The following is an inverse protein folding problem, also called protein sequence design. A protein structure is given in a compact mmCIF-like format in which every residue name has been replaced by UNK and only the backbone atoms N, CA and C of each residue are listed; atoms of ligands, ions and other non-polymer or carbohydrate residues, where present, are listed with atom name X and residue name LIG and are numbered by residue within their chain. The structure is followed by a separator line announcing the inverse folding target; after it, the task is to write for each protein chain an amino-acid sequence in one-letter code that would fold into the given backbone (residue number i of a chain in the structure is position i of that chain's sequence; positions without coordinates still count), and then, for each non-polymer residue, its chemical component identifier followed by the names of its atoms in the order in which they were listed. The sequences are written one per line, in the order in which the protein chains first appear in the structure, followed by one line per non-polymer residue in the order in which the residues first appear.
data_IF_250399946009
#
_entry.id   IF_250399946009
#
_cell.length_a   1.000
_cell.length_b   1.000
_cell.length_c   1.000
_cell.angle_alpha   90.00
_cell.angle_beta   90.00
_cell.angle_gamma   90.00
#
_symmetry.space_group_name_H-M   'P 1'
#
loop_
_entity.id
_entity.type
_entity.pdbx_description
1 polymer ?
#
# COMPACT_ATOMS: atom_id res chain seq x y z
N UNK A 1 18.06 8.08 -65.57
CA UNK A 1 18.24 6.54 -65.87
C UNK A 1 19.68 6.46 -66.27
N UNK A 2 20.57 5.53 -65.74
CA UNK A 2 20.41 3.87 -65.40
C UNK A 2 21.21 4.32 -64.02
N UNK A 3 20.19 3.29 -62.83
CA UNK A 3 20.48 1.77 -62.92
C UNK A 3 22.32 1.37 -62.77
N UNK A 4 22.32 0.71 -61.64
CA UNK A 4 22.11 -0.59 -61.24
C UNK A 4 22.73 -1.50 -60.18
N UNK A 5 21.93 -2.37 -59.77
CA UNK A 5 22.49 -3.69 -58.77
C UNK A 5 23.18 -3.82 -57.38
N UNK A 6 22.63 -3.84 -56.59
CA UNK A 6 22.35 -5.40 -56.05
C UNK A 6 23.63 -5.93 -55.34
N UNK A 7 23.93 -6.51 -54.13
CA UNK A 7 24.36 -7.69 -53.92
C UNK A 7 25.67 -7.69 -53.01
N UNK A 8 24.60 -7.96 -51.81
CA UNK A 8 25.16 -9.28 -50.88
C UNK A 8 26.79 -9.09 -50.06
N UNK A 9 26.53 -9.60 -48.96
CA UNK A 9 27.71 -9.86 -47.69
C UNK A 9 29.33 -10.03 -47.75
N UNK A 10 29.65 -9.78 -47.13
CA UNK A 10 30.47 -10.71 -46.25
C UNK A 10 31.40 -10.01 -45.47
N UNK A 11 31.38 -9.80 -43.77
CA UNK A 11 33.09 -9.79 -43.10
C UNK A 11 32.54 -9.98 -41.77
N UNK A 12 32.92 -11.49 -41.79
CA UNK A 12 33.27 -12.41 -40.39
C UNK A 12 33.84 -11.26 -39.12
N UNK A 13 32.93 -10.70 -38.25
CA UNK A 13 34.15 -10.10 -37.27
C UNK A 13 34.10 -11.10 -36.41
N UNK A 14 34.92 -12.74 -36.44
CA UNK A 14 35.05 -13.62 -35.46
C UNK A 14 35.19 -13.24 -34.00
N UNK A 15 34.17 -13.35 -32.86
CA UNK A 15 34.37 -13.38 -31.57
C UNK A 15 35.47 -13.61 -30.88
N UNK A 16 36.43 -13.10 -30.81
CA UNK A 16 37.77 -13.33 -29.88
C UNK A 16 37.44 -13.60 -28.56
N UNK A 17 37.28 -14.34 -28.01
CA UNK A 17 36.96 -14.12 -26.13
C UNK A 17 38.01 -12.70 -25.47
N UNK A 18 37.17 -11.98 -24.76
CA UNK A 18 37.87 -11.15 -24.21
C UNK A 18 38.79 -11.85 -23.27
N UNK A 19 40.12 -11.56 -23.30
CA UNK A 19 40.98 -11.89 -22.18
C UNK A 19 40.64 -11.48 -20.73
N UNK A 20 40.88 -12.47 -20.22
CA UNK A 20 40.59 -12.63 -18.39
C UNK A 20 42.36 -12.34 -17.75
N UNK A 21 41.99 -11.47 -17.05
CA UNK A 21 43.35 -11.66 -16.47
C UNK A 21 43.10 -12.80 -15.14
N UNK A 22 44.71 -12.98 -15.32
CA UNK A 22 44.52 -14.99 -14.49
C UNK A 22 44.52 -14.75 -13.30
N UNK A 23 44.23 -15.29 -12.48
CA UNK A 23 44.12 -15.81 -10.93
C UNK A 23 45.19 -15.58 -10.29
N UNK A 24 44.73 -15.06 -8.95
CA UNK A 24 44.47 -16.02 -7.64
C UNK A 24 44.61 -14.36 -6.65
N UNK A 25 44.53 -15.29 -5.42
CA UNK A 25 43.15 -15.31 -4.70
C UNK A 25 42.31 -15.19 -3.39
N UNK A 26 40.71 -14.53 -3.57
CA UNK A 26 40.19 -14.41 -2.68
C UNK A 26 38.94 -13.24 -2.34
N UNK A 27 38.09 -14.25 -2.51
CA UNK A 27 36.68 -14.28 -1.49
C UNK A 27 35.63 -12.92 -2.25
N UNK A 28 34.38 -13.26 -2.74
CA UNK A 28 33.09 -13.25 -2.55
C UNK A 28 33.41 -12.12 -3.23
N UNK A 29 33.10 -11.92 -4.88
CA UNK A 29 32.04 -11.19 -5.53
C UNK A 29 30.93 -10.13 -4.70
N UNK A 30 30.85 -9.20 -4.43
CA UNK A 30 29.41 -8.26 -4.29
C UNK A 30 29.12 -8.06 -5.42
N UNK A 31 28.25 -8.60 -5.79
CA UNK A 31 27.47 -7.75 -6.55
C UNK A 31 27.22 -6.60 -6.48
N UNK A 32 26.96 -5.25 -7.44
CA UNK A 32 26.79 -3.95 -7.27
C UNK A 32 24.61 -4.53 -6.72
N UNK A 33 25.09 -4.61 -5.23
CA UNK A 33 23.47 -4.18 -4.73
C UNK A 33 22.79 -3.15 -5.61
N UNK A 34 21.99 -3.38 -6.33
CA UNK A 34 21.13 -2.09 -6.74
C UNK A 34 20.35 -1.67 -5.93
N UNK A 35 21.14 -0.78 -5.48
CA UNK A 35 20.69 0.65 -4.32
C UNK A 35 18.90 0.73 -5.07
N UNK A 36 18.26 -0.29 -3.87
CA UNK A 36 17.00 0.07 -4.26
C UNK A 36 16.93 1.95 -3.48
N UNK A 37 16.19 2.73 -4.14
CA UNK A 37 15.98 3.85 -3.76
C UNK A 37 15.28 3.66 -2.54
N UNK A 38 15.80 4.54 -1.38
CA UNK A 38 15.56 4.14 -0.17
C UNK A 38 13.93 5.72 -0.54
N UNK A 39 13.05 4.41 -0.35
CA UNK A 39 11.52 4.64 -0.42
C UNK A 39 11.24 5.43 0.77
N UNK A 40 11.51 6.82 1.00
CA UNK A 40 11.20 7.45 2.52
C UNK A 40 9.64 7.18 2.48
N UNK A 41 8.95 6.07 3.15
CA UNK A 41 7.68 6.28 3.60
C UNK A 41 6.87 6.97 4.72
N UNK A 42 6.71 8.06 4.60
CA UNK A 42 6.11 8.89 5.56
C UNK A 42 4.28 8.62 5.66
N UNK A 43 4.40 8.84 7.42
CA UNK A 43 3.20 8.06 7.74
C UNK A 43 2.71 9.21 8.76
N UNK A 44 1.34 9.41 8.47
CA UNK A 44 0.68 10.25 9.33
C UNK A 44 -0.09 9.44 10.30
N UNK A 45 -0.37 9.89 11.28
CA UNK A 45 -0.86 9.31 12.40
C UNK A 45 -1.93 10.29 13.20
N UNK A 46 -3.32 10.11 12.92
CA UNK A 46 -4.16 10.66 13.25
C UNK A 46 -5.38 9.92 14.07
N UNK A 47 -6.19 10.30 15.08
CA UNK A 47 -7.86 9.80 14.75
C UNK A 47 -8.69 9.56 14.11
N UNK A 48 -9.68 8.61 13.98
CA UNK A 48 -10.59 8.15 12.84
C UNK A 48 -11.77 8.97 13.21
N UNK A 49 -12.13 9.35 14.37
CA UNK A 49 -13.18 9.84 14.73
C UNK A 49 -14.01 11.58 14.20
N UNK A 50 -12.24 12.19 14.33
CA UNK A 50 -12.54 13.40 14.16
C UNK A 50 -12.53 13.50 12.03
N UNK A 51 -11.56 12.46 11.59
CA UNK A 51 -11.06 12.61 10.16
C UNK A 51 -12.94 12.49 9.77
N UNK A 52 -13.19 11.48 10.56
CA UNK A 52 -14.68 10.92 9.29
C UNK A 52 -15.36 11.98 9.80
N UNK A 53 -15.64 12.57 11.19
CA UNK A 53 -16.78 13.51 10.88
C UNK A 53 -16.27 15.07 9.71
N UNK A 54 -15.29 15.19 9.45
CA UNK A 54 -14.59 16.26 8.57
C UNK A 54 -15.11 16.04 7.03
N UNK A 55 -15.05 14.31 7.03
CA UNK A 55 -15.11 13.92 5.57
C UNK A 55 -16.54 14.20 5.36
N UNK A 56 -17.15 12.94 6.15
CA UNK A 56 -18.73 13.47 5.76
C UNK A 56 -19.34 14.61 6.04
N UNK A 57 -18.61 15.57 6.34
CA UNK A 57 -19.26 17.08 6.51
C UNK A 57 -18.76 17.53 5.38
N UNK A 58 -17.82 17.28 4.79
CA UNK A 58 -17.30 18.14 3.56
C UNK A 58 -17.35 17.64 2.43
N UNK A 59 -17.67 16.14 2.15
CA UNK A 59 -17.68 14.89 1.46
C UNK A 59 -18.73 14.33 1.25
N UNK A 60 -19.81 14.11 2.14
CA UNK A 60 -20.77 12.79 2.44
C UNK A 60 -21.94 13.28 1.10
N UNK A 61 -22.23 14.46 0.93
CA UNK A 61 -22.91 14.01 -0.27
C UNK A 61 -22.63 13.38 -1.83
N UNK A 62 -21.22 14.02 -1.51
CA UNK A 62 -20.70 13.38 -2.92
C UNK A 62 -20.15 11.67 -2.84
N UNK A 63 -20.17 11.08 -1.33
CA UNK A 63 -19.72 10.07 -1.49
C UNK A 63 -20.69 8.98 -1.85
N UNK A 64 -22.10 9.70 -1.50
CA UNK A 64 -23.29 9.37 -1.82
C UNK A 64 -24.22 9.02 -2.56
N UNK A 65 -23.39 10.09 -3.48
CA UNK A 65 -24.37 9.79 -4.84
C UNK A 65 -22.79 9.92 -5.99
N UNK A 66 -21.88 9.42 -5.87
CA UNK A 66 -20.90 9.48 -7.01
C UNK A 66 -19.74 10.38 -6.82
N UNK A 67 -18.58 10.35 -7.09
CA UNK A 67 -17.58 11.57 -7.09
C UNK A 67 -17.02 11.50 -8.34
N UNK A 68 -17.32 12.82 -9.11
CA UNK A 68 -16.80 13.13 -10.19
C UNK A 68 -15.05 13.45 -10.08
N UNK A 69 -14.22 14.10 -11.05
CA UNK A 69 -12.77 13.63 -11.12
C UNK A 69 -12.25 15.66 -10.10
N UNK A 70 -13.17 16.48 -10.14
CA UNK A 70 -12.66 17.64 -9.46
C UNK A 70 -12.67 17.57 -8.31
N UNK A 71 -14.14 16.84 -7.55
CA UNK A 71 -14.38 16.83 -6.01
C UNK A 71 -13.55 15.74 -5.78
N UNK A 72 -12.91 14.64 -6.29
CA UNK A 72 -11.57 13.66 -5.53
C UNK A 72 -10.56 14.31 -5.73
N UNK A 73 -10.28 15.28 -6.84
CA UNK A 73 -8.67 16.52 -6.87
C UNK A 73 -8.81 17.28 -4.93
N UNK A 74 -10.32 17.33 -5.09
CA UNK A 74 -10.50 18.06 -4.05
C UNK A 74 -10.29 17.80 -2.76
N UNK A 75 -10.70 16.23 -2.63
CA UNK A 75 -10.68 14.94 -1.91
C UNK A 75 -8.94 14.98 -1.37
N UNK A 76 -8.43 14.46 -2.44
CA UNK A 76 -7.03 14.52 -2.06
C UNK A 76 -6.05 14.79 -1.66
N UNK A 77 -6.59 16.74 -1.90
CA UNK A 77 -6.00 17.33 -1.43
C UNK A 77 -6.50 17.67 0.20
N UNK A 78 -7.91 17.66 0.15
CA UNK A 78 -7.61 17.63 2.00
C UNK A 78 -7.28 16.63 2.42
N UNK A 79 -7.19 15.59 1.83
CA UNK A 79 -6.34 14.18 3.27
C UNK A 79 -5.04 14.52 3.04
N UNK A 80 -4.59 15.04 2.52
CA UNK A 80 -2.87 15.71 2.35
C UNK A 80 -2.75 16.83 3.06
N UNK A 81 -3.92 17.54 3.50
CA UNK A 81 -3.63 18.98 4.27
C UNK A 81 -3.57 18.57 5.82
N UNK A 82 -4.39 17.50 5.98
CA UNK A 82 -4.89 16.64 7.07
C UNK A 82 -3.77 15.75 7.73
N UNK A 83 -3.08 14.96 6.56
CA UNK A 83 -2.14 14.13 6.94
C UNK A 83 -0.93 15.26 7.54
N UNK A 84 -0.64 16.30 6.64
CA UNK A 84 0.53 17.19 6.84
C UNK A 84 0.48 17.82 8.27
N UNK A 85 -1.07 18.37 8.86
CA UNK A 85 -1.21 18.67 9.92
C UNK A 85 -1.04 17.82 10.86
N UNK A 86 -1.19 16.71 11.00
CA UNK A 86 -0.95 15.84 12.08
C UNK A 86 0.69 15.04 12.24
N UNK A 87 1.54 15.14 11.78
CA UNK A 87 3.11 15.55 11.46
C UNK A 87 3.89 16.15 12.85
N UNK A 88 4.60 15.06 13.31
CA UNK A 88 5.50 16.18 14.30
C UNK A 88 6.27 16.67 13.33
N UNK A 89 7.18 16.66 12.44
CA UNK A 89 7.99 17.45 11.42
C UNK A 89 6.97 17.62 10.10
N UNK A 90 6.92 18.90 9.52
CA UNK A 90 6.87 19.33 8.39
C UNK A 90 7.28 18.38 7.30
N UNK A 91 6.50 17.46 6.88
CA UNK A 91 7.12 17.04 5.58
C UNK A 91 6.01 17.54 4.14
N UNK A 92 7.23 17.67 3.19
CA UNK A 92 6.40 17.89 2.07
C UNK A 92 5.71 16.78 1.46
N UNK A 93 5.90 15.18 1.78
CA UNK A 93 5.73 14.41 1.30
C UNK A 93 4.95 13.47 2.28
N UNK A 94 3.90 13.02 1.94
CA UNK A 94 3.13 12.05 2.97
C UNK A 94 2.36 11.10 2.26
N UNK A 95 2.65 9.64 2.37
CA UNK A 95 2.07 8.71 1.33
C UNK A 95 0.90 8.14 2.05
N UNK A 96 1.06 7.66 3.66
CA UNK A 96 0.43 6.94 4.05
C UNK A 96 -0.07 7.70 5.21
N UNK A 97 -1.44 7.29 5.40
CA UNK A 97 -2.69 7.84 6.92
C UNK A 97 -2.33 6.28 7.62
N UNK A 98 -2.26 6.54 8.99
CA UNK A 98 -2.60 5.73 10.05
C UNK A 98 -4.06 6.92 10.61
N UNK A 99 -5.25 6.16 10.50
CA UNK A 99 -6.18 6.35 11.60
C UNK A 99 -6.53 5.61 12.75
N UNK A 100 -6.38 6.21 13.72
CA UNK A 100 -6.55 5.24 15.45
C UNK A 100 -7.90 5.37 15.44
N UNK A 101 -8.55 4.28 15.85
CA UNK A 101 -9.72 4.25 16.31
C UNK A 101 -9.73 4.00 17.66
N UNK A 102 -11.06 4.19 18.38
CA UNK A 102 -11.50 4.24 19.95
C UNK A 102 -11.24 3.15 20.17
N UNK A 103 -11.36 1.92 19.59
CA UNK A 103 -10.81 0.98 20.05
C UNK A 103 -9.05 0.39 20.07
N UNK A 104 -8.38 1.52 19.56
CA UNK A 104 -6.43 1.51 19.64
C UNK A 104 -6.59 0.79 18.50
N UNK A 105 -7.27 0.29 17.41
CA UNK A 105 -6.71 -0.21 16.05
C UNK A 105 -6.36 0.54 15.47
N UNK A 106 -5.54 0.53 13.92
CA UNK A 106 -5.02 1.76 13.25
C UNK A 106 -5.84 0.78 11.83
N UNK A 107 -6.41 2.02 11.16
CA UNK A 107 -6.78 1.97 9.59
C UNK A 107 -5.88 2.27 9.23
N UNK A 108 -4.75 1.51 7.77
CA UNK A 108 -3.62 2.06 6.95
C UNK A 108 -4.64 2.53 5.31
N UNK A 109 -4.24 3.64 4.72
CA UNK A 109 -4.76 3.84 3.80
C UNK A 109 -3.65 5.26 2.68
N UNK A 110 -3.50 5.41 1.49
CA UNK A 110 -2.19 5.81 1.38
C UNK A 110 -3.05 7.47 0.79
N UNK A 111 -2.82 8.56 0.54
CA UNK A 111 -3.37 9.96 0.77
C UNK A 111 -4.20 10.02 -0.37
N UNK A 112 -3.89 9.10 -1.50
CA UNK A 112 -4.37 8.89 -2.86
C UNK A 112 -5.94 8.02 -3.04
N UNK A 113 -6.29 7.48 -1.78
CA UNK A 113 -7.39 6.52 -2.01
C UNK A 113 -8.56 6.55 -2.44
N UNK A 114 -9.14 5.20 -2.93
CA UNK A 114 -9.97 5.59 -4.11
C UNK A 114 -11.64 6.37 -3.14
N UNK A 115 -12.33 6.80 -3.74
CA UNK A 115 -13.61 7.44 -3.03
C UNK A 115 -13.87 6.22 -2.12
N UNK A 116 -14.21 5.02 -3.33
CA UNK A 116 -14.91 3.88 -2.64
C UNK A 116 -14.70 3.65 -1.29
N UNK A 117 -13.51 3.36 -0.99
CA UNK A 117 -12.91 3.25 0.06
C UNK A 117 -13.04 4.16 1.52
N UNK A 118 -12.59 5.11 0.73
CA UNK A 118 -13.11 5.96 2.17
C UNK A 118 -14.87 6.40 2.36
N UNK A 119 -15.60 6.03 1.62
CA UNK A 119 -17.11 6.11 1.23
C UNK A 119 -17.37 4.91 2.65
N UNK A 120 -16.57 3.45 3.07
CA UNK A 120 -16.57 2.37 3.67
C UNK A 120 -16.17 2.79 4.98
N UNK A 121 -15.65 3.94 5.42
CA UNK A 121 -15.06 4.20 6.77
C UNK A 121 -15.52 4.12 8.14
N UNK A 122 -16.76 4.63 8.09
CA UNK A 122 -17.70 5.09 8.71
C UNK A 122 -17.77 3.38 9.19
N UNK A 123 -18.55 2.82 8.21
CA UNK A 123 -19.49 1.46 9.09
C UNK A 123 -18.20 0.39 8.74
N UNK A 124 -17.07 0.41 8.65
CA UNK A 124 -15.61 -0.26 8.97
C UNK A 124 -15.16 0.11 10.04
N UNK A 125 -15.14 1.53 10.75
CA UNK A 125 -14.74 1.71 11.80
C UNK A 125 -15.45 1.53 13.20
N UNK A 126 -16.92 1.69 12.56
CA UNK A 126 -18.06 1.06 13.68
C UNK A 126 -18.16 -0.24 13.84
N UNK A 127 -17.74 -1.00 12.52
CA UNK A 127 -17.98 -2.75 13.10
C UNK A 127 -16.63 -3.13 14.06
N UNK A 128 -16.72 -4.41 14.70
CA UNK A 128 -15.43 -5.10 15.23
C UNK A 128 -14.74 -5.45 15.03
N UNK A 129 -13.19 -5.25 14.42
CA UNK A 129 -12.23 -5.35 13.65
C UNK A 129 -11.94 -6.29 14.20
N UNK A 130 -12.23 -7.78 13.46
CA UNK A 130 -11.35 -9.21 13.65
C UNK A 130 -9.91 -9.54 13.63
N UNK A 131 -9.39 -8.52 14.59
CA UNK A 131 -8.12 -8.69 14.88
C UNK A 131 -8.12 -8.89 16.48
N UNK A 132 -7.22 -9.86 17.32
CA UNK A 132 -7.14 -10.59 18.57
C UNK A 132 -6.83 -9.11 19.51
N UNK A 133 -6.97 -9.92 20.76
CA UNK A 133 -7.00 -8.56 21.64
C UNK A 133 -5.08 -7.76 22.17
N UNK A 134 -4.56 -8.62 21.57
CA UNK A 134 -3.31 -9.25 21.48
C UNK A 134 -2.92 -7.63 21.00
N UNK A 135 -3.13 -7.77 19.39
CA UNK A 135 -3.24 -6.89 18.21
C UNK A 135 -4.07 -4.94 18.63
N UNK A 136 -4.77 -4.99 19.22
CA UNK A 136 -5.40 -4.15 19.62
C UNK A 136 -4.60 -2.97 20.40
N UNK A 137 -3.27 -3.67 20.85
CA UNK A 137 -2.61 -3.11 21.68
C UNK A 137 -1.83 -1.45 20.98
N UNK A 138 -1.45 -0.24 21.71
CA UNK A 138 -1.12 0.51 21.43
C UNK A 138 0.45 -0.28 20.83
N UNK A 139 0.67 0.48 19.80
CA UNK A 139 2.38 0.56 19.10
C UNK A 139 2.47 -1.60 18.49
N UNK A 140 0.98 -2.24 18.90
CA UNK A 140 1.43 -3.36 17.73
C UNK A 140 0.94 -2.66 16.10
N UNK A 141 1.60 -3.36 14.85
CA UNK A 141 1.44 -3.30 13.88
C UNK A 141 0.16 -3.81 13.04
N UNK A 142 -1.31 -3.81 14.02
CA UNK A 142 -2.35 -4.51 13.55
C UNK A 142 -2.96 -3.32 13.11
N UNK A 143 -2.53 -4.02 11.46
CA UNK A 143 -3.31 -2.75 10.60
C UNK A 143 -4.28 -3.14 9.46
N UNK A 144 -5.35 -2.73 9.75
CA UNK A 144 -6.79 -2.63 8.33
C UNK A 144 -6.25 -1.77 7.23
N UNK A 145 -6.15 -2.72 5.71
CA UNK A 145 -5.59 -2.05 5.30
C UNK A 145 -6.25 -1.78 3.88
N UNK A 146 -6.40 -0.87 3.07
CA UNK A 146 -7.01 -0.43 1.68
C UNK A 146 -5.79 -1.47 0.73
N UNK A 147 -6.89 -2.53 0.42
CA UNK A 147 -5.84 -3.73 -0.63
C UNK A 147 -6.10 -2.91 -2.19
N UNK A 148 -4.72 -3.16 -3.13
CA UNK A 148 -4.95 -2.65 -4.48
C UNK A 148 -5.62 -3.67 -5.55
N UNK A 149 -6.76 -4.19 -5.00
CA UNK A 149 -7.85 -4.64 -5.65
C UNK A 149 -9.06 -4.23 -4.99
N UNK A 150 -8.75 -3.41 -4.54
CA UNK A 150 -10.02 -2.42 -4.01
C UNK A 150 -11.10 -2.86 -3.09
N UNK A 151 -10.24 -3.68 -1.82
CA UNK A 151 -11.07 -4.54 -0.39
C UNK A 151 -10.18 -4.09 0.65
N UNK A 152 -10.76 -3.59 1.81
CA UNK A 152 -10.12 -4.15 2.80
C UNK A 152 -9.80 -4.69 3.81
N UNK A 153 -8.71 -5.29 3.93
CA UNK A 153 -7.93 -6.69 4.58
C UNK A 153 -7.45 -6.44 5.86
N UNK A 154 -7.64 -6.96 6.91
CA UNK A 154 -7.41 -7.28 7.96
C UNK A 154 -6.81 -8.52 8.19
N UNK A 155 -5.18 -8.91 8.68
CA UNK A 155 -4.90 -9.76 8.71
C UNK A 155 -4.37 -10.26 10.01
N UNK A 156 -4.38 -11.27 10.97
CA UNK A 156 -3.89 -11.41 12.05
C UNK A 156 -3.65 -12.74 12.27
N UNK A 157 -3.27 -13.27 13.56
CA UNK A 157 -2.79 -14.62 13.68
C UNK A 157 -4.08 -14.87 15.13
N UNK A 158 -4.40 -15.79 14.64
CA UNK A 158 -5.36 -16.79 15.67
C UNK A 158 -4.76 -17.15 17.10
N UNK A 159 -5.27 -17.61 17.87
CA UNK A 159 -5.38 -18.36 19.18
C UNK A 159 -4.55 -19.77 18.96
N UNK A 160 -4.65 -19.97 17.66
CA UNK A 160 -4.13 -21.75 17.72
C UNK A 160 -2.78 -21.08 16.50
N UNK A 161 -2.04 -20.29 16.39
CA UNK A 161 -1.15 -19.95 15.70
C UNK A 161 -1.33 -19.60 13.87
N UNK A 162 -2.48 -19.88 13.54
CA UNK A 162 -2.17 -19.67 12.43
C UNK A 162 -2.71 -18.26 11.86
N UNK A 163 -2.13 -17.79 10.70
CA UNK A 163 -2.43 -16.65 9.68
C UNK A 163 -3.60 -16.80 9.14
N UNK A 164 -4.92 -15.78 9.65
CA UNK A 164 -5.94 -15.69 8.76
C UNK A 164 -5.54 -14.26 8.00
N UNK A 165 -6.48 -14.09 7.57
CA UNK A 165 -6.87 -12.96 6.78
C UNK A 165 -8.37 -13.07 6.98
N UNK A 166 -9.18 -11.22 6.99
CA UNK A 166 -10.58 -10.59 6.82
C UNK A 166 -10.57 -9.94 5.67
N UNK A 167 -11.89 -9.99 4.58
CA UNK A 167 -12.20 -8.81 3.81
C UNK A 167 -13.31 -8.36 4.27
N UNK A 168 -13.44 -7.03 3.95
CA UNK A 168 -14.53 -5.98 4.60
C UNK A 168 -15.59 -6.94 3.62
N UNK A 169 -16.90 -6.67 4.11
CA UNK A 169 -17.89 -6.72 2.90
C UNK A 169 -18.84 -5.76 2.67
N UNK A 170 -19.16 -4.75 1.97
CA UNK A 170 -19.29 -3.26 2.02
C UNK A 170 -21.09 -3.26 2.07
N UNK A 171 -21.39 -4.44 1.38
CA UNK A 171 -23.01 -5.23 1.60
C UNK A 171 -23.50 -5.52 2.77
N UNK A 172 -23.03 -6.62 3.32
CA UNK A 172 -23.06 -7.14 4.70
C UNK A 172 -22.65 -6.63 5.80
N UNK A 173 -21.82 -5.53 5.74
CA UNK A 173 -21.45 -4.22 6.52
C UNK A 173 -20.61 -5.65 8.17
N UNK A 174 -19.69 -6.17 7.28
CA UNK A 174 -19.25 -7.09 7.67
C UNK A 174 -17.93 -7.42 7.48
N UNK A 175 -17.01 -7.65 8.28
CA UNK A 175 -15.79 -8.93 8.10
C UNK A 175 -16.11 -10.58 7.64
N UNK A 176 -15.53 -10.54 6.60
CA UNK A 176 -15.49 -11.83 6.32
C UNK A 176 -14.09 -12.72 6.19
N UNK A 177 -14.05 -14.17 6.62
CA UNK A 177 -13.07 -14.34 6.88
C UNK A 177 -12.34 -15.31 5.32
N UNK A 178 -11.01 -14.93 4.58
CA UNK A 178 -10.53 -14.71 3.63
C UNK A 178 -10.18 -16.33 3.99
N UNK A 179 -10.75 -17.42 3.63
CA UNK A 179 -9.92 -18.44 3.16
C UNK A 179 -8.40 -18.16 2.30
N UNK A 180 -7.13 -18.43 2.82
CA UNK A 180 -5.76 -18.54 1.80
C UNK A 180 -5.85 -19.92 1.66
N UNK A 181 -6.08 -20.69 0.89
CA UNK A 181 -5.52 -21.96 0.39
C UNK A 181 -4.12 -21.66 -0.05
N UNK A 182 -3.26 -21.51 1.22
CA UNK A 182 -1.56 -21.92 1.60
C UNK A 182 -1.10 -21.78 2.74
N UNK A 183 -1.25 -22.93 3.63
CA UNK A 183 -0.47 -23.18 4.99
C UNK A 183 0.96 -22.23 4.20
N UNK A 184 1.22 -21.10 5.27
CA UNK A 184 2.85 -20.77 5.29
C UNK A 184 3.56 -21.83 6.64
N UNK A 185 4.66 -22.26 6.10
CA UNK A 185 5.17 -22.80 7.28
C UNK A 185 5.86 -22.13 7.60
N UNK A 186 5.49 -22.50 9.29
CA UNK A 186 6.09 -21.76 10.59
C UNK A 186 7.40 -22.17 10.66
N UNK A 187 8.54 -21.41 10.17
CA UNK A 187 10.10 -21.56 10.79
C UNK A 187 10.18 -20.84 11.95
#
# INVERSE_FOLDING_TARGET
MPATEQGIMSSELTYGPPELPEDRPGGYGASPAAELPDVLLVVATMTATPFLQAISTYFGNALAKGMGSGTRDIMHRFIRRQARASLDEPSDVVDLIHLRTEDGWLVEMKVTVEPEALAQLPELCAAEAPLGRSDRRPGTAATIRWDHDGYWIAATVRDDGHHVAFTWDPEAKQWRERTYRRPLPVT
#
